data_IF_135427758851
#
_entry.id   IF_135427758851
#
_cell.length_a   1.000
_cell.length_b   1.000
_cell.length_c   1.000
_cell.angle_alpha   90.00
_cell.angle_beta   90.00
_cell.angle_gamma   90.00
#
_symmetry.space_group_name_H-M   'P 1'
#
loop_
_entity.id
_entity.type
_entity.pdbx_description
1 polymer ?
#
# COMPACT_ATOMS: atom_id res chain seq x y z
N UNK A 1 -9.48 5.43 10.42
CA UNK A 1 -9.02 4.32 9.95
C UNK A 1 -8.17 2.83 10.78
N UNK A 2 -8.46 1.57 10.62
CA UNK A 2 -8.06 0.81 11.43
C UNK A 2 -6.45 0.09 11.09
N UNK A 3 -5.26 -0.10 11.68
CA UNK A 3 -4.66 -0.58 10.81
C UNK A 3 -4.28 -2.04 10.74
N UNK A 4 -4.15 -2.58 9.43
CA UNK A 4 -4.31 -3.99 9.65
C UNK A 4 -3.30 -4.49 10.04
N UNK A 5 -3.72 -5.80 10.32
CA UNK A 5 -2.90 -6.95 11.15
C UNK A 5 -1.23 -7.26 10.65
N UNK A 6 -1.80 -7.60 9.48
CA UNK A 6 -0.77 -8.22 8.52
C UNK A 6 0.08 -6.82 7.58
N UNK A 7 -0.09 -5.36 8.36
CA UNK A 7 0.37 -4.52 7.33
C UNK A 7 1.79 -4.36 7.76
N UNK A 8 2.96 -4.07 7.16
CA UNK A 8 4.37 -4.08 6.83
C UNK A 8 5.06 -2.98 6.24
N UNK A 9 6.05 -2.02 6.47
CA UNK A 9 6.50 -1.07 5.92
C UNK A 9 6.88 -1.32 4.56
N UNK A 10 7.46 -2.77 4.49
CA UNK A 10 7.99 -3.39 2.56
C UNK A 10 5.95 -3.12 1.55
N UNK A 11 5.06 -3.28 2.90
CA UNK A 11 3.96 -3.65 1.97
C UNK A 11 3.39 -1.96 1.25
N UNK A 12 4.02 -0.75 2.29
CA UNK A 12 3.56 0.71 1.64
C UNK A 12 4.48 1.11 0.78
N UNK A 13 6.11 0.44 1.18
CA UNK A 13 7.08 1.20 -0.35
C UNK A 13 6.51 0.19 -1.16
N UNK A 14 6.62 -1.28 -1.19
CA UNK A 14 5.79 -1.68 -2.48
C UNK A 14 4.74 -1.05 -3.32
N UNK A 15 3.54 -0.38 -2.35
CA UNK A 15 2.35 0.36 -2.87
C UNK A 15 3.06 1.99 -3.62
N UNK A 16 4.19 2.68 -2.78
CA UNK A 16 4.35 3.67 -3.32
C UNK A 16 5.39 3.82 -4.55
N UNK A 17 5.96 2.66 -4.55
CA UNK A 17 6.63 2.11 -5.81
C UNK A 17 5.56 1.85 -7.11
N UNK A 18 4.65 0.73 -6.47
CA UNK A 18 3.70 0.64 -7.71
C UNK A 18 2.62 1.74 -8.34
N UNK A 19 2.20 2.99 -7.40
CA UNK A 19 1.57 4.46 -7.43
C UNK A 19 3.21 5.19 -8.70
N UNK A 20 3.76 4.97 -7.92
CA UNK A 20 4.87 5.97 -8.89
C UNK A 20 5.16 5.80 -10.61
N UNK A 21 4.79 4.10 -10.49
CA UNK A 21 5.09 3.06 -12.02
C UNK A 21 4.20 3.92 -12.96
N UNK A 22 3.13 4.21 -12.33
CA UNK A 22 1.76 3.99 -13.32
C UNK A 22 1.38 2.93 -13.93
N UNK A 23 2.05 2.08 -13.69
CA UNK A 23 1.38 0.68 -14.51
C UNK A 23 0.05 -0.01 -14.24
N UNK A 24 -0.85 0.42 -12.74
CA UNK A 24 -1.85 0.33 -12.34
C UNK A 24 -2.52 1.85 -12.08
N UNK A 25 -3.86 1.83 -12.00
CA UNK A 25 -4.42 3.13 -10.74
C UNK A 25 -4.50 2.36 -9.66
N UNK A 26 -4.05 2.93 -8.42
CA UNK A 26 -4.49 2.02 -7.04
C UNK A 26 -5.79 1.19 -6.78
N UNK A 27 -6.88 1.34 -7.61
CA UNK A 27 -7.96 0.67 -7.10
C UNK A 27 -7.60 -0.76 -7.95
N UNK A 28 -6.99 -1.07 -8.82
CA UNK A 28 -6.08 -2.31 -9.58
C UNK A 28 -4.91 -2.78 -8.93
N UNK A 29 -4.55 -2.19 -7.77
CA UNK A 29 -3.33 -2.47 -7.04
C UNK A 29 -3.30 -4.18 -6.34
N UNK A 30 -4.25 -4.56 -5.71
CA UNK A 30 -5.03 -6.01 -5.29
C UNK A 30 -4.10 -6.66 -5.31
N UNK A 31 -4.26 -7.34 -6.96
CA UNK A 31 -3.81 -8.64 -7.29
C UNK A 31 -1.99 -8.39 -7.50
N UNK A 32 -1.54 -6.69 -7.47
CA UNK A 32 0.16 -7.06 -7.34
C UNK A 32 0.76 -7.13 -5.87
N UNK A 33 -0.49 -6.73 -4.96
CA UNK A 33 -0.04 -7.25 -3.57
C UNK A 33 0.13 -8.80 -3.29
N UNK A 34 -0.91 -9.59 -3.62
CA UNK A 34 -0.61 -10.76 -3.49
C UNK A 34 0.44 -11.37 -4.46
N UNK A 35 0.10 -10.71 -5.67
CA UNK A 35 1.33 -11.55 -6.46
C UNK A 35 2.70 -11.49 -5.99
N UNK A 36 3.27 -10.30 -4.97
CA UNK A 36 4.56 -9.71 -4.52
C UNK A 36 4.67 -10.64 -2.87
N UNK A 37 2.91 -10.45 -2.12
CA UNK A 37 3.34 -10.99 -0.72
C UNK A 37 1.82 -12.28 -1.18
N UNK A 38 2.98 -13.71 -1.37
CA UNK A 38 2.31 -14.53 -1.41
C UNK A 38 1.77 -15.22 0.36
N UNK A 39 2.03 -14.47 0.86
CA UNK A 39 1.29 -14.89 2.35
C UNK A 39 -0.08 -14.20 2.59
N UNK A 40 -0.43 -13.33 2.25
CA UNK A 40 -1.40 -12.41 1.88
C UNK A 40 -2.53 -12.88 1.20
N UNK A 41 -3.96 -13.29 1.68
CA UNK A 41 -4.96 -13.10 1.07
C UNK A 41 -5.70 -12.38 0.62
N UNK A 42 -6.67 -12.47 -0.21
CA UNK A 42 -7.83 -11.28 -0.96
C UNK A 42 -8.12 -10.24 0.19
N UNK A 43 -8.71 -10.40 1.14
CA UNK A 43 -9.20 -10.11 2.25
C UNK A 43 -7.91 -8.77 2.94
N UNK A 44 -6.56 -9.23 3.22
CA UNK A 44 -5.74 -9.14 3.85
C UNK A 44 -4.91 -7.99 2.96
N UNK A 45 -4.89 -8.32 1.71
CA UNK A 45 -4.09 -7.35 0.52
C UNK A 45 -5.23 -6.08 0.46
N UNK A 46 -6.69 -6.46 0.36
CA UNK A 46 -7.58 -5.34 0.31
C UNK A 46 -7.50 -4.41 1.46
N UNK A 47 -7.46 -4.86 2.63
CA UNK A 47 -7.86 -3.93 3.94
C UNK A 47 -5.89 -3.11 4.05
N UNK A 48 -4.67 -3.83 3.37
CA UNK A 48 -3.54 -3.14 3.41
C UNK A 48 -3.83 -1.99 2.35
N UNK A 49 -4.30 -2.18 1.03
CA UNK A 49 -4.68 -1.37 -0.14
C UNK A 49 -5.39 -0.39 0.55
N UNK A 50 -6.38 -0.53 1.11
CA UNK A 50 -7.57 0.76 1.48
C UNK A 50 -6.62 1.21 2.86
N UNK A 51 -5.94 0.85 3.45
CA UNK A 51 -5.04 1.54 4.59
C UNK A 51 -3.94 2.22 3.66
N UNK A 52 -3.47 1.94 2.75
CA UNK A 52 -2.21 2.51 2.50
C UNK A 52 -2.89 3.68 1.47
N UNK A 53 -4.18 3.56 0.36
CA UNK A 53 -4.84 4.59 0.09
C UNK A 53 -5.38 6.23 1.04
N UNK A 54 -5.69 5.88 1.84
CA UNK A 54 -6.09 6.24 3.45
C UNK A 54 -5.42 6.98 3.78
N UNK A 55 -4.10 6.86 4.38
CA UNK A 55 -2.71 7.22 4.62
C UNK A 55 -1.95 7.92 3.68
N UNK A 56 -1.83 7.93 2.48
CA UNK A 56 -0.88 7.95 1.82
C UNK A 56 -0.23 9.27 2.08
N UNK A 57 -1.42 10.16 1.14
CA UNK A 57 -1.44 11.77 1.58
C UNK A 57 -0.71 12.74 2.80
N UNK A 58 -0.75 11.97 3.97
CA UNK A 58 0.10 12.60 5.01
C UNK A 58 0.79 11.48 5.46
N UNK A 59 1.08 10.41 4.93
CA UNK A 59 2.77 9.71 4.93
C UNK A 59 3.93 10.92 3.77
N UNK A 60 2.98 11.07 2.87
CA UNK A 60 4.14 11.89 1.78
C UNK A 60 4.71 13.11 2.09
N UNK A 61 3.77 13.88 2.99
CA UNK A 61 4.10 15.16 4.05
C UNK A 61 5.05 14.94 4.88
N UNK A 62 5.16 13.84 5.24
CA UNK A 62 6.05 13.45 6.62
C UNK A 62 7.71 13.11 6.03
N UNK A 63 7.40 12.28 5.03
CA UNK A 63 8.89 11.90 3.96
C UNK A 63 9.59 13.35 3.70
N UNK A 64 8.40 14.16 3.13
CA UNK A 64 9.08 15.94 2.40
C UNK A 64 9.78 16.76 3.43
N UNK A 65 8.88 16.66 4.85
CA UNK A 65 9.19 17.15 5.84
C UNK A 65 10.89 16.88 6.89
N UNK A 66 10.97 15.45 6.64
CA UNK A 66 12.20 14.78 6.96
C UNK A 66 13.09 14.85 6.37
N UNK A 67 14.13 15.37 5.47
CA UNK A 67 15.07 15.70 4.71
C UNK A 67 15.76 16.72 4.78
#
# INVERSE_FOLDING_TARGET
MKKPKELTEEHLVFLDGLRGSGITNMFGARPYLMKRFKKLNSTQANEILIYWMDTFAERQKNYSQGT
#
